data_IF_443839130800
#
_entry.id   IF_443839130800
#
_cell.length_a   1.000
_cell.length_b   1.000
_cell.length_c   1.000
_cell.angle_alpha   90.00
_cell.angle_beta   90.00
_cell.angle_gamma   90.00
#
_symmetry.space_group_name_H-M   'P 1'
#
loop_
_entity.id
_entity.type
_entity.pdbx_description
1 polymer ?
#
# COMPACT_ATOMS: atom_id res chain seq x y z
N UNK A 1 9.34 14.17 15.16
CA UNK A 1 8.33 14.95 14.50
C UNK A 1 7.23 14.69 13.49
N UNK A 2 5.92 15.44 13.02
CA UNK A 2 5.57 13.99 11.72
C UNK A 2 6.15 14.12 10.51
N UNK A 3 6.41 15.26 9.93
CA UNK A 3 7.91 14.80 8.76
C UNK A 3 8.66 13.77 8.92
N UNK A 4 9.22 13.67 9.97
CA UNK A 4 10.15 12.58 10.85
C UNK A 4 9.55 11.45 10.24
N UNK A 5 8.66 11.03 10.69
CA UNK A 5 7.62 9.86 10.58
C UNK A 5 7.46 9.31 9.00
N UNK A 6 7.29 10.62 8.77
CA UNK A 6 6.92 10.29 7.37
C UNK A 6 8.42 9.65 6.44
N UNK A 7 9.44 10.24 6.82
CA UNK A 7 10.70 10.17 6.22
C UNK A 7 10.93 8.38 6.85
N UNK A 8 10.61 8.41 7.90
CA UNK A 8 10.93 6.69 7.91
C UNK A 8 10.04 5.51 7.22
N UNK A 9 9.05 6.30 6.51
CA UNK A 9 7.40 5.36 6.04
C UNK A 9 7.06 5.09 7.32
N UNK A 10 6.51 5.84 8.24
CA UNK A 10 5.83 4.98 9.29
C UNK A 10 4.51 6.22 8.98
N UNK A 11 3.41 6.07 8.09
CA UNK A 11 3.10 6.31 7.72
C UNK A 11 1.58 6.38 8.83
N UNK A 12 1.79 5.38 9.75
CA UNK A 12 0.54 5.02 10.64
C UNK A 12 1.07 6.48 11.58
N UNK A 13 2.04 6.27 12.13
CA UNK A 13 2.28 7.62 13.10
C UNK A 13 2.51 8.82 12.71
N UNK A 14 2.49 9.23 11.55
CA UNK A 14 2.47 10.64 10.75
C UNK A 14 1.13 10.67 10.77
N UNK A 15 0.05 9.85 10.50
CA UNK A 15 -0.96 10.23 10.43
C UNK A 15 -1.71 10.33 11.82
N UNK A 16 -1.60 9.87 12.47
CA UNK A 16 -1.75 10.32 14.08
C UNK A 16 -1.49 11.60 14.56
N UNK A 17 -0.29 11.74 14.57
CA UNK A 17 0.55 13.27 14.65
C UNK A 17 -0.25 13.95 13.56
N UNK A 18 0.04 14.24 12.75
CA UNK A 18 -0.88 15.43 11.97
C UNK A 18 -2.66 15.66 12.35
N UNK A 19 -3.32 14.42 12.52
CA UNK A 19 -4.75 14.05 12.52
C UNK A 19 -5.05 15.05 14.03
N UNK A 20 -4.14 14.90 15.31
CA UNK A 20 -3.84 16.17 16.42
C UNK A 20 -3.55 16.87 16.31
N UNK A 21 -2.41 17.57 15.53
CA UNK A 21 -2.19 19.18 14.15
C UNK A 21 -3.80 19.47 14.49
N UNK A 22 -3.98 18.63 13.36
CA UNK A 22 -5.34 19.00 12.50
C UNK A 22 -6.94 19.71 13.33
N UNK A 23 -6.97 18.86 14.68
CA UNK A 23 -7.71 19.10 15.60
C UNK A 23 -7.71 20.19 16.22
N UNK A 24 -6.26 20.36 17.42
CA UNK A 24 -6.39 21.55 17.63
C UNK A 24 -6.01 22.98 17.01
N UNK A 25 -5.47 22.93 15.73
CA UNK A 25 -5.23 24.03 14.89
C UNK A 25 -6.12 23.83 12.97
N UNK A 26 -6.91 24.12 13.51
CA UNK A 26 -7.53 23.72 12.15
C UNK A 26 -7.25 25.17 10.83
N UNK A 27 -6.49 25.87 11.21
CA UNK A 27 -5.59 27.01 10.21
C UNK A 27 -4.49 26.18 9.58
N UNK A 28 -4.11 25.31 9.96
CA UNK A 28 -2.95 24.60 9.65
C UNK A 28 -3.32 23.63 8.44
N UNK A 29 -3.81 25.19 6.91
CA UNK A 29 -3.85 24.38 6.04
C UNK A 29 -3.35 23.03 5.34
N UNK A 30 -1.46 23.41 5.56
CA UNK A 30 -1.00 22.44 5.49
C UNK A 30 -0.68 21.01 6.05
N UNK A 31 -0.97 21.04 7.22
CA UNK A 31 -1.26 19.84 8.02
C UNK A 31 -2.07 18.66 7.60
N UNK A 32 -3.89 20.04 7.23
CA UNK A 32 -4.43 18.99 6.42
C UNK A 32 -4.14 18.74 5.08
N UNK A 33 -3.67 19.03 4.06
CA UNK A 33 -2.90 18.80 3.33
C UNK A 33 -2.10 17.24 3.18
N UNK A 34 -1.17 17.13 3.84
CA UNK A 34 0.08 16.66 4.41
C UNK A 34 -1.10 15.04 5.02
N UNK A 35 -1.79 15.58 5.77
CA UNK A 35 -2.69 14.37 5.96
C UNK A 35 -3.50 13.72 5.45
N UNK A 36 -4.25 14.01 4.31
CA UNK A 36 -4.50 13.58 3.38
C UNK A 36 -3.08 12.64 2.41
N UNK A 37 -2.34 13.40 2.24
CA UNK A 37 -1.11 12.47 1.51
C UNK A 37 -0.76 11.26 2.32
N UNK A 38 -0.87 11.60 3.71
CA UNK A 38 -0.28 10.41 4.09
C UNK A 38 -1.56 9.24 4.46
N UNK A 39 -2.75 9.39 4.55
CA UNK A 39 -3.75 8.45 4.40
C UNK A 39 -3.93 8.04 3.30
N UNK A 40 -3.53 8.62 2.02
CA UNK A 40 -3.43 7.91 0.81
C UNK A 40 -2.28 6.63 0.39
N UNK A 41 -0.99 7.37 1.34
CA UNK A 41 0.27 6.46 1.31
C UNK A 41 -0.32 5.16 1.75
N UNK A 42 -0.82 5.29 2.94
CA UNK A 42 -1.04 4.49 3.45
C UNK A 42 -2.03 3.32 3.73
N UNK A 43 -3.12 4.31 2.68
CA UNK A 43 -4.00 2.85 1.66
C UNK A 43 -3.40 1.91 0.53
N UNK A 44 -2.50 2.86 -0.21
CA UNK A 44 -2.11 2.34 -0.92
C UNK A 44 -1.04 1.33 -0.78
N UNK A 45 -0.51 1.63 0.57
CA UNK A 45 0.63 -0.44 1.44
C UNK A 45 -0.36 -0.98 1.61
N UNK A 46 -1.45 -0.64 1.75
CA UNK A 46 -2.43 -1.61 2.32
C UNK A 46 -3.06 -2.31 1.37
N UNK A 47 -3.36 -2.05 0.38
CA UNK A 47 -4.23 -2.50 -0.88
C UNK A 47 -2.66 -3.75 -1.77
N UNK A 48 -1.39 -2.39 -1.28
CA UNK A 48 -0.75 -3.68 -2.08
C UNK A 48 -0.07 -4.91 -0.86
N UNK A 49 -0.69 -5.12 0.25
CA UNK A 49 -0.45 -6.35 0.94
C UNK A 49 -1.32 -6.55 0.82
N UNK A 50 -2.73 -6.87 0.64
CA UNK A 50 -3.92 -6.82 0.69
C UNK A 50 -3.73 -8.02 -0.53
N UNK A 51 -3.44 -7.61 -1.49
CA UNK A 51 -3.27 -7.99 -2.76
C UNK A 51 -2.08 -8.93 -3.42
N UNK A 52 -1.25 -8.80 -2.51
CA UNK A 52 -0.20 -9.51 -2.36
C UNK A 52 -0.64 -10.76 -1.68
N UNK A 53 -1.20 -10.66 -0.42
CA UNK A 53 -1.74 -11.81 0.08
C UNK A 53 -2.97 -12.93 -0.31
N UNK A 54 -3.84 -11.78 -1.32
CA UNK A 54 -4.86 -12.60 -2.08
C UNK A 54 -4.07 -13.56 -2.91
N UNK A 55 -3.03 -13.11 -3.85
CA UNK A 55 -2.44 -13.53 -4.62
C UNK A 55 -1.53 -15.03 -4.06
N UNK A 56 -1.04 -14.92 -2.87
CA UNK A 56 -0.04 -15.96 -2.46
C UNK A 56 -1.30 -17.20 -1.60
N UNK A 57 -2.30 -17.16 -1.46
CA UNK A 57 -3.43 -17.71 -0.79
C UNK A 57 -4.33 -18.27 -1.58
N UNK A 58 -4.13 -17.45 -3.04
CA UNK A 58 -4.33 -18.19 -4.61
C UNK A 58 -3.78 -19.42 -5.30
N UNK A 59 -2.78 -19.21 -4.96
CA UNK A 59 -1.90 -19.95 -5.26
C UNK A 59 -1.41 -21.02 -4.48
N UNK A 60 -1.63 -21.22 -2.88
CA UNK A 60 -1.58 -22.40 -2.15
C UNK A 60 -3.02 -23.10 -2.03
N UNK A 61 -3.77 -22.31 -2.37
CA UNK A 61 -5.17 -22.90 -2.62
C UNK A 61 -4.96 -23.87 -3.78
N UNK A 62 -4.47 -23.66 -5.14
CA UNK A 62 -4.40 -24.66 -6.24
C UNK A 62 -3.70 -25.68 -5.81
N UNK A 63 -2.34 -25.21 -4.75
CA UNK A 63 -1.44 -26.44 -4.43
C UNK A 63 -2.04 -27.75 -3.51
N UNK A 64 -3.33 -26.87 -3.09
CA UNK A 64 -3.91 -27.55 -1.95
C UNK A 64 -4.76 -28.77 -2.74
N UNK A 65 -5.82 -28.21 -4.05
CA UNK A 65 -6.61 -29.02 -4.98
C UNK A 65 -5.80 -30.39 -5.88
N UNK A 66 -4.40 -29.56 -6.11
CA UNK A 66 -3.70 -30.33 -6.81
C UNK A 66 -2.89 -31.80 -5.91
N UNK A 67 -3.11 -31.25 -4.66
CA UNK A 67 -2.88 -32.38 -3.42
C UNK A 67 -0.80 -32.65 -3.73
N UNK A 68 -0.42 -31.44 -3.95
CA UNK A 68 0.47 -31.34 -3.87
C UNK A 68 1.26 -32.20 -2.14
N UNK A 69 2.45 -32.69 -2.26
CA UNK A 69 2.43 -33.60 -1.04
C UNK A 69 3.73 -32.85 -0.41
N UNK A 70 4.44 -32.05 -0.57
CA UNK A 70 5.24 -31.19 -0.10
C UNK A 70 4.97 -29.52 0.20
N UNK A 71 5.42 -29.44 1.70
CA UNK A 71 5.38 -28.13 2.07
C UNK A 71 6.13 -27.28 1.94
N UNK A 72 7.25 -27.37 1.28
CA UNK A 72 8.21 -26.49 0.52
C UNK A 72 7.70 -25.79 -0.38
N UNK A 73 7.27 -26.65 -1.13
CA UNK A 73 6.20 -26.69 -2.48
C UNK A 73 4.72 -25.16 -1.87
N UNK A 74 4.16 -25.79 -1.25
CA UNK A 74 3.55 -24.60 -0.84
C UNK A 74 4.10 -23.11 -0.45
N UNK A 75 5.15 -22.90 0.58
CA UNK A 75 6.15 -22.07 0.52
C UNK A 75 6.15 -21.08 -0.42
N UNK A 76 6.62 -22.14 -1.98
CA UNK A 76 6.88 -21.35 -2.93
C UNK A 76 5.81 -21.01 -3.78
N UNK A 77 5.00 -21.80 -3.64
CA UNK A 77 3.80 -21.18 -3.98
C UNK A 77 2.89 -19.90 -3.25
N UNK A 78 3.07 -19.83 -1.95
CA UNK A 78 2.61 -18.94 -1.28
C UNK A 78 3.54 -17.55 -1.84
N UNK A 79 5.03 -17.69 -1.91
CA UNK A 79 5.73 -16.25 -2.17
C UNK A 79 5.57 -16.26 -3.83
N UNK A 80 5.70 -16.94 -4.51
CA UNK A 80 5.27 -16.60 -6.25
C UNK A 80 3.63 -16.13 -6.54
N UNK A 81 3.04 -16.60 -5.20
CA UNK A 81 1.63 -16.04 -5.98
C UNK A 81 1.60 -14.67 -4.93
N UNK A 82 2.43 -14.33 -3.39
CA UNK A 82 2.62 -13.14 -3.42
C UNK A 82 2.97 -12.07 -4.03
N UNK A 83 4.42 -12.33 -4.83
CA UNK A 83 5.41 -11.78 -5.89
C UNK A 83 4.57 -11.58 -6.90
N UNK A 84 3.56 -12.05 -7.47
CA UNK A 84 1.99 -11.90 -8.35
C UNK A 84 1.25 -10.91 -8.40
N UNK A 85 0.88 -11.12 -6.78
CA UNK A 85 -0.28 -10.61 -6.49
C UNK A 85 0.46 -8.94 -6.17
N UNK A 86 1.33 -8.30 -5.50
CA UNK A 86 1.79 -7.64 -5.47
C UNK A 86 1.90 -6.41 -6.81
N UNK A 87 2.70 -7.27 -7.89
CA UNK A 87 3.05 -6.68 -9.13
C UNK A 87 1.85 -6.31 -9.71
N UNK A 88 0.80 -7.03 -9.29
CA UNK A 88 -0.68 -6.72 -10.26
C UNK A 88 -1.18 -5.78 -9.43
N UNK A 89 -1.15 -5.62 -7.86
CA UNK A 89 -1.93 -5.14 -7.24
C UNK A 89 -0.88 -3.32 -7.41
N UNK A 90 0.61 -3.48 -7.82
CA UNK A 90 1.62 -2.27 -7.84
C UNK A 90 1.00 -1.64 -9.59
N UNK A 91 0.39 -2.73 -10.54
CA UNK A 91 -0.11 -1.24 -11.85
C UNK A 91 -1.04 -0.83 -11.64
N UNK A 92 -2.09 -1.48 -10.80
CA UNK A 92 -3.70 -0.87 -11.00
C UNK A 92 -2.95 0.32 -10.28
N UNK A 93 -2.29 0.32 -8.92
CA UNK A 93 -2.20 1.59 -7.83
C UNK A 93 -1.31 2.28 -8.53
N UNK A 94 -0.14 2.35 -9.97
CA UNK A 94 0.49 2.43 -10.34
C UNK A 94 -0.48 3.74 -11.20
N UNK A 95 -1.58 3.13 -11.84
CA UNK A 95 -2.37 3.66 -12.85
C UNK A 95 -3.10 5.19 -11.73
N UNK A 96 -3.30 4.95 -10.53
CA UNK A 96 -4.01 6.23 -9.84
C UNK A 96 -3.09 6.99 -9.35
N UNK A 97 -2.10 6.93 -9.50
CA UNK A 97 -1.20 8.25 -9.38
C UNK A 97 -0.62 8.94 -10.11
N UNK A 98 -1.19 8.57 -11.72
CA UNK A 98 -1.07 10.06 -12.11
C UNK A 98 -1.58 11.34 -12.24
N UNK A 99 -1.28 12.34 -11.27
CA UNK A 99 -1.97 13.68 -11.69
C UNK A 99 -2.11 14.02 -12.89
N UNK A 100 -3.31 13.99 -13.53
CA UNK A 100 -3.71 14.80 -14.74
C UNK A 100 -3.12 16.35 -14.91
N UNK A 101 -1.45 16.52 -15.31
CA UNK A 101 -0.98 17.78 -15.53
C UNK A 101 0.57 17.75 -15.72
N UNK A 102 0.45 17.16 -17.14
CA UNK A 102 1.97 17.76 -17.59
C UNK A 102 2.23 17.38 -18.90
N UNK A 103 0.95 17.18 -19.63
CA UNK A 103 0.91 16.65 -21.36
C UNK A 103 -0.08 18.17 -22.03
N UNK A 104 -0.05 19.63 -21.65
CA UNK A 104 -0.41 20.89 -22.16
C UNK A 104 0.24 21.84 -21.51
N UNK A 105 1.61 22.07 -21.61
CA UNK A 105 2.08 23.26 -22.39
C UNK A 105 3.46 23.43 -23.34
N UNK A 106 2.92 23.08 -24.50
CA UNK A 106 4.24 23.50 -25.23
C UNK A 106 3.68 24.34 -26.20
#
# INVERSE_FOLDING_TARGET
MAQEKIAEGNYTGASHLLQEIVKHDATYKDAASMLAKVKQRKREQRNLLLTAILGASLFVGIGTVVQIPNDLIFILLAVIGAVGGFGVGSLFIGRQGKPATEDEVD
#
